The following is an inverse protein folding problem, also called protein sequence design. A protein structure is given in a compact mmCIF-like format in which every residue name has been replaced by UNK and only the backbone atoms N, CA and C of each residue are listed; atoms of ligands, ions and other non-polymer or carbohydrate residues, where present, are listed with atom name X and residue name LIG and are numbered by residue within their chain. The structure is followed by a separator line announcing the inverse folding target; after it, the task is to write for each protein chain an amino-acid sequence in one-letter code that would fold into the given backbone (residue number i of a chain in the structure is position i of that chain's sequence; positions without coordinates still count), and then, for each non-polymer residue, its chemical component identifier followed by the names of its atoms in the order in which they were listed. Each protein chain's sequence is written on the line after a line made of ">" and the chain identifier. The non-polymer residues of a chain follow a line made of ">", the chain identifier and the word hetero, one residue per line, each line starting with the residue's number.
data_IF_636595281092
#
_entry.id   IF_636595281092
#
_cell.length_a   1.000
_cell.length_b   1.000
_cell.length_c   1.000
_cell.angle_alpha   90.00
_cell.angle_beta   90.00
_cell.angle_gamma   90.00
#
_symmetry.space_group_name_H-M   'P 1'
#
loop_
_entity.id
_entity.type
_entity.pdbx_description
1 polymer ?
#
# COMPACT_ATOMS: atom_id res chain seq x y z
N UNK A 1 12.09 -0.33 3.91
CA UNK A 1 12.38 -1.50 3.50
C UNK A 1 10.74 -2.51 3.34
N UNK A 2 10.74 -2.88 2.28
CA UNK A 2 9.58 -3.12 1.85
C UNK A 2 9.65 -5.27 1.55
N UNK A 3 9.06 -5.73 2.69
CA UNK A 3 9.09 -7.33 2.31
C UNK A 3 8.15 -7.66 1.33
N UNK A 4 8.27 -8.81 1.19
CA UNK A 4 6.72 -9.44 -0.19
C UNK A 4 7.11 -10.67 -0.41
N UNK A 5 6.25 -11.33 -0.76
CA UNK A 5 6.40 -12.77 -1.39
C UNK A 5 6.28 -12.86 -2.58
N UNK A 6 7.38 -13.40 -3.51
CA UNK A 6 7.00 -12.85 -4.69
C UNK A 6 6.23 -13.54 -5.77
N UNK A 7 5.65 -15.37 -5.27
CA UNK A 7 4.56 -15.63 -5.69
C UNK A 7 3.70 -14.82 -5.26
N UNK A 8 3.23 -14.72 -4.37
CA UNK A 8 1.55 -14.23 -4.11
C UNK A 8 1.68 -12.88 -5.14
N UNK A 9 2.76 -11.91 -5.26
CA UNK A 9 2.65 -10.52 -5.69
C UNK A 9 2.44 -10.56 -7.29
N UNK A 10 3.19 -12.08 -7.66
CA UNK A 10 2.90 -12.26 -9.37
C UNK A 10 1.57 -13.13 -9.36
N UNK A 11 0.76 -13.30 -8.56
CA UNK A 11 -0.49 -14.20 -8.67
C UNK A 11 -1.41 -12.89 -8.37
N UNK A 12 -1.34 -11.88 -7.46
CA UNK A 12 -2.18 -10.68 -8.00
C UNK A 12 -1.81 -9.89 -8.65
N UNK A 13 -0.38 -9.96 -9.35
CA UNK A 13 -0.64 -9.31 -10.76
C UNK A 13 -1.03 -10.09 -12.15
N UNK A 14 -1.31 -11.09 -12.08
CA UNK A 14 -1.43 -11.68 -12.89
C UNK A 14 -3.57 -11.13 -12.88
N UNK A 15 -3.82 -10.74 -12.20
CA UNK A 15 -5.34 -10.18 -12.33
C UNK A 15 -5.18 -9.26 -13.56
N UNK A 16 -6.51 -9.41 -14.26
CA UNK A 16 -6.60 -8.65 -15.67
C UNK A 16 -6.26 -6.70 -15.26
N UNK A 17 -7.31 -7.04 -14.39
CA UNK A 17 -7.87 -5.57 -13.80
C UNK A 17 -6.59 -4.74 -12.58
N UNK A 18 -6.07 -5.72 -11.96
CA UNK A 18 -4.85 -4.95 -11.65
C UNK A 18 -3.32 -5.07 -12.96
N UNK A 19 -3.32 -5.82 -13.60
CA UNK A 19 -2.76 -5.59 -14.91
C UNK A 19 -2.98 -4.19 -15.52
N UNK A 20 -4.28 -3.86 -15.67
CA UNK A 20 -4.96 -2.62 -16.45
C UNK A 20 -4.35 -1.60 -15.99
N UNK A 21 -4.38 -1.38 -14.35
CA UNK A 21 -4.57 -0.40 -13.84
C UNK A 21 -2.63 -0.22 -13.49
N UNK A 22 -2.12 -1.26 -13.36
CA UNK A 22 -0.79 -0.56 -12.88
C UNK A 22 -0.07 -0.61 -14.45
N UNK A 23 -0.59 -1.01 -15.71
CA UNK A 23 -0.06 -0.61 -17.02
C UNK A 23 -0.22 1.04 -17.47
N UNK A 24 -1.32 1.41 -16.68
CA UNK A 24 -2.04 2.73 -17.07
C UNK A 24 -0.79 3.63 -16.24
N UNK A 25 -0.35 3.35 -15.06
CA UNK A 25 0.54 3.66 -14.60
C UNK A 25 1.90 3.27 -14.46
N UNK A 26 2.33 3.11 -15.79
CA UNK A 26 3.53 3.13 -16.35
C UNK A 26 4.24 1.63 -16.07
N UNK A 27 3.78 0.74 -15.03
CA UNK A 27 4.30 -0.99 -14.73
C UNK A 27 4.22 -2.00 -15.72
N UNK A 28 5.59 -2.23 -16.05
CA UNK A 28 5.83 -3.27 -16.74
C UNK A 28 5.62 -4.55 -15.97
N UNK A 29 4.07 -5.39 -16.12
CA UNK A 29 3.45 -6.13 -14.89
C UNK A 29 4.17 -7.92 -14.87
N UNK A 30 4.59 -7.94 -16.73
CA UNK A 30 5.84 -9.20 -17.03
C UNK A 30 6.79 -9.05 -15.63
N UNK A 31 7.54 -8.48 -15.88
CA UNK A 31 8.68 -7.88 -14.71
C UNK A 31 8.88 -7.63 -13.66
N UNK A 32 8.33 -9.01 -12.09
CA UNK A 32 8.45 -7.95 -10.98
C UNK A 32 9.28 -6.76 -10.41
N UNK A 33 10.51 -7.45 -10.98
CA UNK A 33 11.77 -6.91 -10.66
C UNK A 33 11.93 -5.05 -10.76
N UNK A 34 11.26 -4.86 -12.60
CA UNK A 34 11.38 -3.98 -12.81
C UNK A 34 10.10 -2.86 -12.33
N UNK A 35 9.10 -3.12 -11.76
CA UNK A 35 7.90 -2.97 -11.27
C UNK A 35 8.44 -2.32 -9.94
N UNK A 36 9.04 -3.05 -9.41
CA UNK A 36 9.31 -2.98 -7.98
C UNK A 36 10.17 -1.64 -8.08
N UNK A 37 11.82 -1.58 -8.80
CA UNK A 37 12.92 -0.38 -9.33
C UNK A 37 11.62 0.52 -9.99
N UNK A 38 10.50 0.51 -10.66
CA UNK A 38 9.79 1.80 -11.34
C UNK A 38 8.93 2.42 -9.84
N UNK A 39 8.62 1.32 -8.88
CA UNK A 39 7.95 1.94 -7.66
C UNK A 39 8.96 2.72 -6.59
N UNK A 40 9.92 2.22 -6.99
CA UNK A 40 11.03 2.48 -5.41
C UNK A 40 11.22 4.07 -6.58
N UNK A 41 11.31 4.16 -7.68
CA UNK A 41 11.95 5.42 -8.25
C UNK A 41 10.73 6.84 -8.22
N UNK A 42 9.41 6.27 -8.21
CA UNK A 42 8.14 7.45 -8.07
C UNK A 42 7.56 7.60 -6.38
N UNK A 43 8.30 6.38 -5.35
CA UNK A 43 8.03 6.92 -3.72
C UNK A 43 9.22 7.88 -3.93
N UNK A 44 10.47 7.95 -4.00
CA UNK A 44 11.73 8.57 -4.09
C UNK A 44 11.39 10.33 -4.80
N UNK A 45 10.87 10.23 -5.78
CA UNK A 45 10.35 11.47 -6.88
C UNK A 45 9.29 12.21 -5.59
N UNK A 46 8.76 11.17 -5.39
CA UNK A 46 6.99 12.45 -4.50
C UNK A 46 7.83 12.34 -3.12
N UNK A 47 8.79 12.24 -2.64
CA UNK A 47 9.54 12.29 -1.26
C UNK A 47 10.28 13.57 -1.83
N UNK A 48 11.00 13.74 -2.71
CA UNK A 48 11.98 14.74 -3.29
C UNK A 48 10.59 16.15 -3.38
N UNK A 49 9.69 16.14 -3.94
CA UNK A 49 8.87 17.18 -4.35
C UNK A 49 7.93 17.27 -3.34
N UNK A 50 7.97 17.00 -2.41
CA UNK A 50 7.31 17.24 -1.09
C UNK A 50 8.32 18.07 -0.01
N UNK A 51 9.71 18.46 -0.44
CA UNK A 51 10.65 19.81 -0.27
C UNK A 51 10.17 20.82 -0.97
N UNK A 52 9.55 20.61 -2.43
CA UNK A 52 9.63 21.78 -3.19
C UNK A 52 8.39 22.28 -3.38
N UNK A 53 7.53 21.67 -2.90
CA UNK A 53 5.76 21.64 -3.23
C UNK A 53 5.51 23.73 -2.66
N UNK A 54 5.07 24.11 -3.26
CA UNK A 54 4.78 25.53 -2.93
C UNK A 54 3.28 25.66 -2.34
N UNK A 55 2.73 24.42 -1.97
CA UNK A 55 1.93 24.51 -1.13
C UNK A 55 2.13 24.10 0.25
N UNK A 56 2.39 25.78 0.86
CA UNK A 56 2.78 25.41 2.39
C UNK A 56 3.29 24.33 2.63
N UNK A 57 4.31 24.21 3.59
CA UNK A 57 5.22 23.84 4.45
C UNK A 57 4.36 22.48 5.06
N UNK A 58 3.35 23.01 5.33
CA UNK A 58 2.28 22.29 6.76
C UNK A 58 1.08 21.41 6.13
N UNK A 59 1.07 20.99 5.25
CA UNK A 59 -0.01 20.61 4.53
C UNK A 59 -0.08 19.32 3.79
N UNK A 60 1.15 19.22 3.21
CA UNK A 60 1.18 18.09 2.29
C UNK A 60 1.92 16.83 3.44
N UNK A 61 2.53 17.24 4.59
CA UNK A 61 3.15 15.76 4.90
C UNK A 61 2.30 14.88 5.88
N UNK A 62 0.78 15.27 6.32
CA UNK A 62 -0.25 14.47 6.47
C UNK A 62 -1.24 13.50 5.61
N UNK A 63 -1.10 12.29 5.87
CA UNK A 63 -1.49 11.32 4.90
C UNK A 63 -2.91 11.69 4.82
N UNK A 64 -3.61 12.71 5.70
CA UNK A 64 -5.47 12.69 5.80
C UNK A 64 -5.85 13.89 5.20
N UNK A 65 -5.09 14.74 3.97
CA UNK A 65 -5.75 16.01 4.27
C UNK A 65 -5.66 16.30 2.82
N UNK A 66 -6.83 16.12 1.64
CA UNK A 66 -7.34 15.63 0.38
C UNK A 66 -7.20 17.65 -0.05
N UNK A 67 -6.25 18.76 0.05
CA UNK A 67 -6.18 19.90 -0.23
C UNK A 67 -5.12 20.48 -0.89
N UNK A 68 -4.54 19.67 -1.73
CA UNK A 68 -3.54 19.86 -2.60
C UNK A 68 -4.05 20.46 -3.70
N UNK A 69 -3.71 21.85 -4.49
CA UNK A 69 -4.15 22.25 -5.81
C UNK A 69 -3.80 20.83 -7.10
N UNK A 70 -5.02 21.56 -7.72
CA UNK A 70 -5.14 20.56 -8.84
C UNK A 70 -3.40 20.19 -9.49
N UNK A 71 -2.67 21.17 -9.50
CA UNK A 71 -1.04 21.74 -10.29
C UNK A 71 -0.09 21.19 -9.05
N UNK A 72 -0.13 20.03 -8.19
CA UNK A 72 0.66 19.72 -6.90
C UNK A 72 1.50 18.70 -7.71
N UNK A 73 2.65 18.74 -8.26
CA UNK A 73 3.48 17.69 -8.28
C UNK A 73 3.66 16.47 -7.71
N UNK A 74 3.36 16.71 -6.46
CA UNK A 74 3.94 15.54 -4.69
C UNK A 74 2.50 14.74 -4.79
N UNK A 75 2.58 13.85 -5.80
CA UNK A 75 1.36 13.36 -6.11
C UNK A 75 2.30 11.76 -5.65
N UNK A 76 1.48 11.03 -4.18
CA UNK A 76 2.20 9.63 -3.97
C UNK A 76 1.50 9.14 -4.80
N UNK A 77 2.65 7.64 -4.96
CA UNK A 77 2.32 6.56 -5.99
C UNK A 77 0.84 5.79 -5.39
N UNK A 78 -0.10 6.01 -5.27
CA UNK A 78 -1.28 5.26 -4.42
C UNK A 78 -1.38 4.12 -4.91
N UNK A 79 -0.91 3.67 -6.33
CA UNK A 79 -0.78 2.13 -6.62
C UNK A 79 -0.28 1.26 -5.42
N UNK A 80 0.91 1.72 -5.09
CA UNK A 80 1.28 1.10 -4.19
C UNK A 80 0.36 -0.13 -3.18
N UNK A 81 -0.62 0.57 -3.44
CA UNK A 81 -1.59 -0.38 -2.32
C UNK A 81 -2.20 -1.91 -3.11
N UNK A 82 -1.60 -1.91 -4.25
CA UNK A 82 -1.75 -2.90 -5.23
C UNK A 82 -0.55 -4.04 -4.66
N UNK A 83 0.71 -3.37 -4.28
CA UNK A 83 1.89 -3.96 -4.16
C UNK A 83 1.92 -4.20 -2.63
N UNK A 84 1.42 -3.71 -1.42
CA UNK A 84 1.06 -4.13 -0.65
C UNK A 84 -0.13 -4.79 -0.19
N UNK A 85 -0.73 -5.90 -1.73
CA UNK A 85 -1.56 -6.88 -1.40
C UNK A 85 -3.38 -6.53 -1.34
N UNK A 86 -3.56 -4.81 -1.12
CA UNK A 86 -4.98 -4.69 -0.54
C UNK A 86 -5.95 -5.39 -1.63
N UNK A 87 -7.23 -5.24 -1.35
CA UNK A 87 -8.09 -5.84 -2.56
C UNK A 87 -8.04 -4.58 -3.43
N UNK A 88 -8.15 -5.17 -5.04
CA UNK A 88 -7.83 -4.07 -6.04
C UNK A 88 -8.98 -3.47 -5.77
N UNK A 89 -10.48 -4.27 -5.46
CA UNK A 89 -11.61 -2.58 -5.29
C UNK A 89 -11.43 -1.50 -4.11
N UNK A 90 -10.56 -1.46 -3.29
CA UNK A 90 -10.12 -0.60 -2.14
C UNK A 90 -9.42 0.14 -2.84
N UNK A 91 -8.05 -0.58 -3.68
CA UNK A 91 -7.34 0.15 -4.09
C UNK A 91 -7.85 1.07 -5.10
N UNK A 92 -8.61 0.92 -6.20
CA UNK A 92 -9.11 1.05 -7.48
C UNK A 92 -9.97 2.37 -6.87
N UNK A 93 -10.49 2.25 -6.18
CA UNK A 93 -11.75 3.50 -5.36
C UNK A 93 -10.72 4.34 -4.54
N UNK A 94 -9.90 3.94 -3.60
CA UNK A 94 -9.05 5.38 -3.23
C UNK A 94 -8.56 5.95 -3.87
N UNK A 95 -7.84 5.58 -5.10
CA UNK A 95 -7.15 6.25 -6.28
C UNK A 95 -8.66 7.53 -6.56
N UNK A 96 -9.36 6.80 -7.08
CA UNK A 96 -10.91 7.46 -7.70
C UNK A 96 -11.55 8.65 -7.13
N UNK A 97 -11.56 8.36 -6.05
CA UNK A 97 -12.21 8.55 -4.74
C UNK A 97 -11.41 9.98 -3.83
N UNK A 98 -9.88 9.69 -4.13
CA UNK A 98 -8.78 10.58 -3.91
C UNK A 98 -8.90 10.24 -2.08
N UNK A 99 -8.79 9.10 -1.80
CA UNK A 99 -8.61 8.62 -0.36
C UNK A 99 -10.28 8.95 0.84
N UNK A 100 -11.35 9.87 -0.63
CA UNK A 100 -12.66 10.24 0.03
C UNK A 100 -13.33 9.12 0.29
N UNK A 101 -14.85 8.81 0.80
CA UNK A 101 -16.08 8.24 0.95
C UNK A 101 -15.55 6.50 1.09
N UNK A 102 -14.93 6.39 2.08
CA UNK A 102 -14.49 5.26 2.45
C UNK A 102 -15.54 4.72 3.37
N UNK A 103 -16.23 3.47 3.71
CA UNK A 103 -16.70 3.14 4.48
C UNK A 103 -16.23 2.87 6.02
N UNK A 104 -15.25 2.50 6.20
CA UNK A 104 -14.16 1.68 7.05
C UNK A 104 -13.12 1.74 7.10
N UNK A 105 -12.25 2.40 8.14
CA UNK A 105 -10.71 2.72 8.34
C UNK A 105 -10.48 1.44 9.14
N UNK A 106 -8.93 0.88 8.54
CA UNK A 106 -8.21 0.06 9.45
C UNK A 106 -6.67 -0.06 8.94
N UNK A 107 -6.46 -1.06 8.43
CA UNK A 107 -5.19 -1.26 7.67
C UNK A 107 -4.75 -0.57 6.24
N UNK A 108 -5.82 -0.48 5.70
CA UNK A 108 -6.19 0.32 4.33
C UNK A 108 -7.81 1.18 4.73
N UNK A 109 -8.23 2.01 3.76
CA UNK A 109 -9.53 2.58 3.58
C UNK A 109 -10.81 1.21 2.80
N UNK A 110 -11.60 1.00 3.18
CA UNK A 110 -12.34 0.37 2.63
C UNK A 110 -13.81 0.54 2.05
N UNK A 111 -14.07 0.30 0.34
CA UNK A 111 -14.61 0.94 -0.38
C UNK A 111 -15.89 -0.16 -0.35
N UNK A 112 -15.12 -1.47 -0.64
CA UNK A 112 -16.72 -2.25 -1.03
C UNK A 112 -16.43 -3.53 -0.04
N UNK A 113 -15.53 -4.87 0.25
CA UNK A 113 -16.71 -5.56 1.37
C UNK A 113 -16.04 -5.62 2.82
N UNK A 114 -16.71 -4.62 3.19
CA UNK A 114 -16.63 -4.31 4.74
C UNK A 114 -16.07 -5.92 5.55
N UNK A 115 -17.27 -6.47 5.51
CA UNK A 115 -17.02 -7.97 6.26
C UNK A 115 -15.91 -8.35 6.35
N UNK A 116 -14.83 -8.98 4.96
CA UNK A 116 -14.08 -9.28 4.79
C UNK A 116 -12.72 -8.54 5.14
N UNK A 117 -12.93 -7.57 5.17
CA UNK A 117 -11.91 -6.28 5.50
C UNK A 117 -11.51 -6.57 7.05
N UNK A 118 -12.88 -6.21 7.41
CA UNK A 118 -12.73 -6.34 9.22
C UNK A 118 -12.23 -7.39 9.54
N UNK A 119 -12.43 -9.13 9.01
CA UNK A 119 -11.84 -9.99 9.39
C UNK A 119 -10.66 -10.16 9.03
N UNK A 120 -10.17 -9.74 7.83
CA UNK A 120 -8.80 -9.64 7.57
C UNK A 120 -8.03 -8.56 8.70
N UNK A 121 -8.27 -7.66 9.22
CA UNK A 121 -7.93 -6.75 10.16
C UNK A 121 -7.76 -7.30 11.71
N UNK A 122 -8.78 -8.36 11.86
CA UNK A 122 -8.75 -8.82 13.07
C UNK A 122 -7.55 -10.01 12.97
N UNK A 123 -7.58 -10.61 11.89
CA UNK A 123 -6.32 -11.60 11.72
C UNK A 123 -5.06 -10.88 11.75
N UNK A 124 -4.85 -9.71 11.11
CA UNK A 124 -3.84 -8.84 11.42
C UNK A 124 -3.41 -8.59 13.22
N UNK A 125 -4.48 -7.83 13.80
CA UNK A 125 -4.17 -7.80 15.21
C UNK A 125 -3.85 -9.06 16.29
N UNK A 126 -4.78 -9.85 15.84
CA UNK A 126 -4.04 -11.37 16.31
C UNK A 126 -3.25 -12.17 15.75
N UNK A 127 -2.59 -11.29 14.98
CA UNK A 127 -0.85 -11.98 14.55
C UNK A 127 0.28 -10.83 14.75
N UNK A 128 -0.30 -9.89 15.35
CA UNK A 128 0.50 -9.07 16.03
C UNK A 128 0.83 -8.64 17.09
N UNK A 129 -0.32 -9.55 17.97
CA UNK A 129 -0.23 -9.23 19.61
C UNK A 129 0.60 -11.25 19.55
N UNK A 130 0.26 -12.18 18.88
CA UNK A 130 0.85 -13.42 18.53
C UNK A 130 2.63 -12.77 18.71
N UNK A 131 2.75 -12.60 18.16
CA UNK A 131 4.35 -12.38 17.63
C UNK A 131 5.01 -11.25 18.60
N UNK A 132 4.05 -10.23 19.03
CA UNK A 132 4.23 -9.42 20.18
C UNK A 132 5.14 -10.52 21.49
N UNK A 133 3.67 -11.28 22.10
CA UNK A 133 4.03 -11.74 22.79
C UNK A 133 5.18 -13.11 23.02
N UNK A 134 5.26 -13.66 21.87
CA UNK A 134 6.56 -14.98 21.87
C UNK A 134 7.70 -14.52 21.47
N UNK A 135 7.93 -12.68 21.34
CA UNK A 135 8.93 -12.06 21.24
C UNK A 135 9.41 -11.56 22.61
N UNK A 136 8.30 -11.02 22.97
CA UNK A 136 8.41 -11.06 24.66
C UNK A 136 8.86 -12.12 25.55
N UNK A 137 9.18 -13.18 24.87
CA UNK A 137 9.18 -14.53 25.63
C UNK A 137 11.05 -14.79 25.14
N UNK A 138 11.27 -13.92 24.59
CA UNK A 138 12.78 -14.11 23.90
C UNK A 138 12.93 -15.08 22.62
N UNK A 139 12.12 -15.19 22.13
CA UNK A 139 12.36 -16.14 20.75
C UNK A 139 13.16 -14.23 19.49
N UNK A 140 13.76 -14.96 18.86
CA UNK A 140 14.41 -13.98 17.95
C UNK A 140 14.23 -13.77 16.72
N UNK A 141 13.56 -12.33 16.28
CA UNK A 141 13.28 -12.05 14.97
C UNK A 141 13.26 -13.21 13.86
N UNK A 142 14.69 -13.92 13.81
CA UNK A 142 15.17 -15.30 12.76
C UNK A 142 14.13 -16.26 13.17
N UNK A 143 13.94 -16.69 14.47
CA UNK A 143 12.96 -17.83 14.48
C UNK A 143 11.49 -17.74 14.31
N UNK A 144 11.08 -16.02 14.33
CA UNK A 144 9.63 -15.76 14.11
C UNK A 144 9.24 -15.78 12.79
N UNK A 145 10.73 -15.11 12.16
CA UNK A 145 10.51 -15.33 10.31
C UNK A 145 10.57 -16.79 9.74
N UNK A 146 10.97 -18.06 10.76
CA UNK A 146 11.18 -19.51 9.49
C UNK A 146 9.54 -19.76 10.19
N UNK A 147 8.93 -19.73 11.56
CA UNK A 147 7.30 -19.76 12.03
C UNK A 147 6.63 -19.74 11.17
N UNK A 148 6.69 -18.80 9.42
CA UNK A 148 5.48 -18.24 9.36
C UNK A 148 5.39 -19.27 7.57
N UNK A 149 5.92 -20.55 7.68
CA UNK A 149 6.08 -21.45 6.46
C UNK A 149 5.14 -22.56 6.63
#
# INVERSE_FOLDING_TARGET
>A
VYVYRAKSLTTYFADPRAQTALASAGYDTRDLSACLVHLASRITLASNNVAECACSQTRCALPQQASCSKDCTCEFPHEIGYFLGYPYDDVHEFIVQRGENYKVFGAWKVYENVEQALATFDAYRACTQYFTFVYQQGCSLAQLAQATR
#
